data_IF_832991084077
#
_entry.id   IF_832991084077
#
_cell.length_a   1.000
_cell.length_b   1.000
_cell.length_c   1.000
_cell.angle_alpha   90.00
_cell.angle_beta   90.00
_cell.angle_gamma   90.00
#
_symmetry.space_group_name_H-M   'P 1'
#
loop_
_entity.id
_entity.type
_entity.pdbx_description
1 polymer ?
#
# COMPACT_ATOMS: atom_id res chain seq x y z
N UNK A 1 192.91 -8.27 -50.34
CA UNK A 1 191.48 -7.40 -50.68
C UNK A 1 191.64 -5.93 -51.43
N UNK A 2 191.43 -6.25 -52.57
CA UNK A 2 191.22 -5.01 -53.39
C UNK A 2 189.84 -3.93 -52.95
N UNK A 3 190.40 -2.97 -53.24
CA UNK A 3 189.15 -1.51 -53.26
C UNK A 3 188.07 -2.00 -54.10
N UNK A 4 188.54 -2.54 -55.05
CA UNK A 4 187.19 -3.54 -55.72
C UNK A 4 186.61 -4.40 -54.92
N UNK A 5 187.24 -5.00 -54.11
CA UNK A 5 186.12 -6.18 -53.59
C UNK A 5 184.95 -5.44 -52.27
N UNK A 6 185.87 -4.64 -51.81
CA UNK A 6 185.26 -4.00 -51.13
C UNK A 6 183.66 -3.11 -51.19
N UNK A 7 184.24 -2.50 -52.60
CA UNK A 7 183.43 -1.49 -52.90
C UNK A 7 182.11 -2.68 -53.36
N UNK A 8 182.56 -3.85 -53.91
CA UNK A 8 181.47 -4.76 -54.87
C UNK A 8 180.69 -5.25 -53.63
N UNK A 9 181.42 -5.46 -52.27
CA UNK A 9 180.45 -5.87 -50.68
C UNK A 9 179.82 -4.62 -50.31
N UNK A 10 180.16 -3.86 -50.57
CA UNK A 10 179.28 -2.17 -49.94
C UNK A 10 177.91 -2.10 -50.99
N UNK A 11 178.11 -1.89 -52.54
CA UNK A 11 177.01 -2.40 -53.48
C UNK A 11 176.07 -3.85 -53.19
N UNK A 12 176.63 -5.16 -52.80
CA UNK A 12 175.60 -5.67 -52.43
C UNK A 12 174.86 -5.78 -51.12
N UNK A 13 175.98 -5.47 -49.97
CA UNK A 13 175.16 -4.97 -48.98
C UNK A 13 173.97 -4.01 -49.35
N UNK A 14 174.59 -3.04 -50.14
CA UNK A 14 173.32 -1.94 -49.99
C UNK A 14 172.43 -2.50 -51.19
N UNK A 15 172.36 -3.47 -51.96
CA UNK A 15 171.22 -3.99 -52.49
C UNK A 15 170.33 -5.13 -51.74
N UNK A 16 171.52 -5.95 -50.77
CA UNK A 16 170.93 -6.80 -49.95
C UNK A 16 169.72 -5.47 -48.65
N UNK A 17 170.14 -4.29 -48.08
CA UNK A 17 169.48 -3.17 -47.64
C UNK A 17 168.05 -3.04 -48.05
N UNK A 18 168.47 -2.29 -49.27
CA UNK A 18 167.27 -1.92 -50.40
C UNK A 18 166.34 -3.02 -50.58
N UNK A 19 166.83 -4.33 -50.88
CA UNK A 19 165.38 -5.83 -50.88
C UNK A 19 165.20 -5.96 -49.29
N UNK A 20 165.62 -5.83 -48.38
CA UNK A 20 165.24 -5.96 -47.22
C UNK A 20 164.61 -4.48 -46.72
N UNK A 21 164.60 -3.36 -47.09
CA UNK A 21 163.98 -2.02 -47.35
C UNK A 21 162.56 -2.67 -48.27
N UNK A 22 162.60 -3.01 -48.66
CA UNK A 22 161.34 -2.90 -49.98
C UNK A 22 160.33 -4.51 -50.00
N UNK A 23 161.25 -4.96 -48.49
CA UNK A 23 160.42 -6.35 -47.97
C UNK A 23 159.66 -6.44 -46.56
N UNK A 24 160.27 -4.95 -46.53
CA UNK A 24 159.81 -4.71 -45.19
C UNK A 24 158.44 -3.04 -45.54
N UNK A 25 158.61 -2.78 -46.73
CA UNK A 25 157.46 -1.46 -47.12
C UNK A 25 156.76 -2.83 -47.67
N UNK A 26 156.71 -3.73 -48.02
CA UNK A 26 155.47 -5.05 -48.29
C UNK A 26 155.13 -5.57 -47.19
N UNK A 27 156.04 -5.89 -46.73
CA UNK A 27 155.27 -6.50 -45.46
C UNK A 27 154.00 -5.44 -44.25
N UNK A 28 154.83 -3.41 -44.41
CA UNK A 28 154.16 -2.81 -43.81
C UNK A 28 153.10 -2.39 -44.82
N UNK A 29 152.98 -2.57 -45.82
CA UNK A 29 151.71 -2.78 -46.93
C UNK A 29 150.87 -3.58 -46.78
N UNK A 30 151.23 -4.46 -46.87
CA UNK A 30 150.42 -6.08 -46.91
C UNK A 30 149.37 -5.52 -45.23
N UNK A 31 150.19 -5.60 -43.84
CA UNK A 31 149.73 -5.09 -42.51
C UNK A 31 148.45 -4.01 -42.51
N UNK A 32 149.02 -3.47 -43.20
CA UNK A 32 148.05 -1.81 -43.58
C UNK A 32 147.15 -2.31 -44.04
N UNK A 33 147.33 -3.23 -45.19
CA UNK A 33 145.63 -3.84 -45.87
C UNK A 33 144.80 -4.35 -45.15
N UNK A 34 145.35 -5.27 -44.61
CA UNK A 34 145.01 -6.39 -42.99
C UNK A 34 144.16 -5.43 -42.09
N UNK A 35 144.82 -5.03 -41.28
CA UNK A 35 144.40 -3.62 -40.88
C UNK A 35 143.19 -2.88 -41.22
N UNK A 36 143.18 -2.33 -42.53
CA UNK A 36 142.08 -1.60 -43.32
C UNK A 36 140.82 -2.56 -43.32
N UNK A 37 141.11 -4.24 -43.66
CA UNK A 37 140.29 -4.81 -44.21
C UNK A 37 138.89 -5.24 -42.76
N UNK A 38 140.11 -5.67 -41.70
CA UNK A 38 139.52 -5.87 -40.71
C UNK A 38 139.13 -4.71 -39.71
N UNK A 39 139.01 -3.66 -40.44
CA UNK A 39 138.51 -2.17 -39.36
C UNK A 39 137.54 -2.43 -40.27
N UNK A 40 137.43 -2.62 -41.29
CA UNK A 40 136.35 -2.99 -42.06
C UNK A 40 135.11 -3.94 -41.67
N UNK A 41 135.47 -5.05 -41.50
CA UNK A 41 134.81 -6.05 -40.82
C UNK A 41 134.10 -5.74 -39.39
N UNK A 42 134.91 -4.82 -38.60
CA UNK A 42 134.55 -4.27 -37.39
C UNK A 42 133.49 -3.20 -37.37
N UNK A 43 133.56 -2.44 -38.67
CA UNK A 43 132.42 -1.63 -39.04
C UNK A 43 131.25 -1.79 -39.10
N UNK A 44 131.44 -3.23 -40.10
CA UNK A 44 130.27 -3.70 -40.31
C UNK A 44 129.54 -4.83 -39.40
N UNK A 45 130.39 -5.11 -38.71
CA UNK A 45 129.80 -5.90 -37.09
C UNK A 45 129.25 -4.85 -36.12
N UNK A 46 129.67 -3.83 -36.44
CA UNK A 46 129.05 -2.47 -35.44
C UNK A 46 127.48 -1.88 -35.72
N UNK A 47 128.13 -1.96 -36.98
CA UNK A 47 126.51 -1.52 -38.26
C UNK A 47 125.49 -2.92 -37.77
N UNK A 48 125.87 -4.22 -38.06
CA UNK A 48 125.19 -4.88 -37.59
C UNK A 48 124.35 -5.13 -36.34
N UNK A 49 125.26 -4.86 -35.39
CA UNK A 49 124.63 -5.09 -33.80
C UNK A 49 123.93 -3.74 -33.49
N UNK A 50 124.09 -2.33 -34.19
CA UNK A 50 123.34 -1.38 -34.12
C UNK A 50 122.04 -1.85 -35.23
N UNK A 51 122.05 -2.36 -35.94
CA UNK A 51 120.28 -3.33 -36.54
C UNK A 51 119.75 -3.98 -36.10
N UNK A 52 120.43 -4.61 -34.85
CA UNK A 52 120.05 -5.71 -33.89
C UNK A 52 119.33 -5.14 -32.88
N UNK A 53 120.16 -3.82 -32.51
CA UNK A 53 119.73 -3.28 -31.14
C UNK A 53 118.31 -2.44 -31.49
N UNK A 54 118.53 -1.40 -33.11
CA UNK A 54 117.07 -1.25 -33.23
C UNK A 54 115.79 -2.07 -33.26
N UNK A 55 116.13 -3.11 -33.94
CA UNK A 55 114.94 -4.63 -34.07
C UNK A 55 114.86 -4.68 -32.61
N UNK A 56 115.49 -4.97 -31.64
CA UNK A 56 115.14 -5.71 -30.60
C UNK A 56 114.21 -4.64 -29.42
N UNK A 57 114.86 -2.86 -30.10
CA UNK A 57 113.95 -1.80 -29.15
C UNK A 57 112.85 -1.42 -29.94
N UNK A 58 112.70 -1.86 -31.22
CA UNK A 58 111.31 -1.84 -32.11
C UNK A 58 110.57 -2.93 -32.00
N UNK A 59 110.77 -3.88 -31.38
CA UNK A 59 110.51 -5.32 -30.90
C UNK A 59 109.55 -4.64 -29.60
N UNK A 60 110.56 -4.49 -28.52
CA UNK A 60 109.82 -3.93 -26.88
C UNK A 60 108.95 -2.62 -27.20
N UNK A 61 109.09 -1.66 -27.78
CA UNK A 61 107.95 -0.77 -28.23
C UNK A 61 107.01 -1.58 -28.59
N UNK A 62 106.63 -2.36 -29.72
CA UNK A 62 105.73 -3.03 -30.29
C UNK A 62 104.79 -3.71 -29.15
N UNK A 63 105.77 -4.49 -28.17
CA UNK A 63 104.69 -5.60 -26.94
C UNK A 63 104.91 -4.56 -25.98
N UNK A 64 105.10 -3.33 -25.69
CA UNK A 64 104.68 -2.24 -24.73
C UNK A 64 103.31 -1.75 -25.07
N UNK A 65 102.94 -1.39 -26.57
CA UNK A 65 102.14 -0.78 -27.23
C UNK A 65 100.99 -1.94 -27.05
N UNK A 66 101.01 -3.08 -27.50
CA UNK A 66 100.17 -4.09 -27.55
C UNK A 66 99.65 -4.22 -25.94
N UNK A 67 100.93 -4.15 -25.10
CA UNK A 67 100.47 -4.43 -23.59
C UNK A 67 99.32 -3.51 -22.95
N UNK A 68 99.25 -1.85 -23.72
CA UNK A 68 98.78 -0.86 -23.46
C UNK A 68 97.47 -0.93 -23.96
N UNK A 69 97.26 -1.39 -24.91
CA UNK A 69 95.91 -2.03 -25.43
C UNK A 69 95.06 -2.68 -25.23
N UNK A 70 95.60 -3.76 -24.87
CA UNK A 70 94.98 -5.10 -24.51
C UNK A 70 94.98 -4.69 -22.54
N UNK A 71 95.51 -3.93 -21.87
CA UNK A 71 94.68 -3.48 -20.34
C UNK A 71 93.91 -2.31 -20.65
N UNK A 72 93.69 -1.35 -21.78
CA UNK A 72 92.93 -0.68 -22.17
C UNK A 72 91.02 -1.47 -22.59
N UNK A 73 91.77 -2.56 -23.02
CA UNK A 73 90.32 -3.34 -23.70
C UNK A 73 89.56 -4.37 -22.60
N UNK A 74 90.71 -4.76 -21.80
CA UNK A 74 90.19 -5.03 -20.08
C UNK A 74 89.46 -4.25 -19.57
N UNK A 75 89.75 -3.00 -19.13
CA UNK A 75 89.27 -2.29 -18.47
C UNK A 75 87.66 -1.71 -18.80
N UNK A 76 87.47 -1.57 -20.44
CA UNK A 76 86.47 -1.31 -21.12
C UNK A 76 86.12 -2.27 -21.00
N UNK A 77 86.46 -4.03 -21.16
CA UNK A 77 85.04 -5.21 -20.74
C UNK A 77 84.81 -5.09 -19.34
N UNK A 78 85.57 -4.51 -18.87
CA UNK A 78 85.30 -4.41 -17.14
C UNK A 78 83.91 -3.71 -16.61
N UNK A 79 84.43 -2.26 -17.50
CA UNK A 79 83.01 -0.88 -17.61
C UNK A 79 81.82 -1.68 -18.13
N UNK A 80 82.10 -2.52 -19.17
CA UNK A 80 80.86 -3.29 -20.07
C UNK A 80 80.31 -3.84 -19.03
N UNK A 81 81.02 -5.17 -18.44
CA UNK A 81 80.58 -5.54 -17.72
C UNK A 81 79.92 -5.07 -16.37
N UNK A 82 79.99 -3.79 -15.27
CA UNK A 82 79.10 -3.36 -14.60
C UNK A 82 78.35 -2.73 -15.11
N UNK A 83 78.62 -1.81 -16.07
CA UNK A 83 76.84 -1.41 -17.01
C UNK A 83 76.24 -2.43 -17.13
N UNK A 84 76.11 -3.67 -17.19
CA UNK A 84 75.40 -4.55 -17.98
C UNK A 84 75.01 -5.16 -16.29
N UNK A 85 76.01 -5.20 -15.54
CA UNK A 85 75.26 -5.32 -13.71
C UNK A 85 74.17 -4.34 -13.25
N UNK A 86 74.61 -3.06 -13.75
CA UNK A 86 73.90 -2.13 -13.32
C UNK A 86 72.16 -2.08 -13.74
N UNK A 87 72.46 -2.04 -15.34
CA UNK A 87 70.71 -2.83 -15.73
C UNK A 87 69.98 -3.69 -15.37
N UNK A 88 70.85 -4.76 -14.95
CA UNK A 88 70.09 -5.98 -14.89
C UNK A 88 69.48 -5.97 -13.12
N UNK A 89 70.66 -5.14 -12.50
CA UNK A 89 69.85 -4.62 -11.00
C UNK A 89 68.64 -3.61 -11.16
N UNK A 90 68.94 -3.10 -12.10
CA UNK A 90 67.15 -1.64 -12.62
C UNK A 90 66.61 -2.40 -13.03
N UNK A 91 66.11 -3.60 -13.53
CA UNK A 91 65.41 -4.40 -13.88
C UNK A 91 64.85 -5.41 -12.47
N UNK A 92 65.50 -5.91 -12.15
CA UNK A 92 65.39 -6.86 -10.76
C UNK A 92 64.17 -5.71 -9.85
N UNK A 93 64.81 -4.39 -9.53
CA UNK A 93 63.89 -3.47 -9.20
C UNK A 93 63.00 -3.08 -9.49
N UNK A 94 62.75 -3.06 -11.06
CA UNK A 94 61.61 -2.69 -11.51
C UNK A 94 60.57 -3.79 -12.10
N UNK A 95 60.77 -4.87 -11.75
CA UNK A 95 60.35 -6.06 -12.04
C UNK A 95 59.49 -6.35 -10.36
N UNK A 96 60.18 -6.30 -9.02
CA UNK A 96 59.95 -6.29 -7.72
C UNK A 96 58.56 -5.19 -7.54
N UNK A 97 58.92 -4.09 -8.09
CA UNK A 97 57.90 -2.79 -8.24
C UNK A 97 56.65 -3.26 -8.84
N UNK A 98 56.61 -3.99 -9.61
CA UNK A 98 55.47 -4.20 -10.51
C UNK A 98 54.95 -5.50 -9.94
N UNK A 99 55.91 -6.14 -9.33
CA UNK A 99 54.70 -7.74 -8.65
C UNK A 99 54.35 -7.10 -7.25
N UNK A 100 54.65 -6.20 -7.01
CA UNK A 100 53.93 -5.85 -5.63
C UNK A 100 52.92 -4.67 -5.77
N UNK A 101 52.94 -4.05 -6.85
CA UNK A 101 51.66 -3.11 -7.52
C UNK A 101 50.73 -4.32 -8.25
N UNK A 102 51.22 -5.42 -8.17
CA UNK A 102 50.03 -6.23 -9.07
C UNK A 102 49.48 -7.16 -7.66
N UNK A 103 50.35 -7.54 -6.71
CA UNK A 103 50.17 -8.39 -5.62
C UNK A 103 48.52 -7.25 -4.53
N UNK A 104 48.88 -5.66 -4.68
CA UNK A 104 48.17 -4.61 -4.47
C UNK A 104 46.75 -5.01 -5.08
N UNK A 105 47.00 -4.82 -6.25
CA UNK A 105 45.38 -4.45 -7.33
C UNK A 105 45.05 -5.81 -7.53
N UNK A 106 45.50 -6.97 -6.96
CA UNK A 106 45.10 -8.23 -7.04
C UNK A 106 44.49 -8.41 -5.55
N UNK A 107 44.97 -7.81 -4.17
CA UNK A 107 43.96 -7.94 -2.95
C UNK A 107 43.02 -7.13 -2.95
N UNK A 108 42.89 -6.18 -3.90
CA UNK A 108 41.81 -5.08 -3.94
C UNK A 108 40.87 -5.39 -4.67
N UNK A 109 41.02 -6.64 -5.96
CA UNK A 109 40.23 -7.00 -6.63
C UNK A 109 39.40 -8.41 -5.65
N UNK A 110 40.25 -8.79 -5.14
CA UNK A 110 39.86 -9.68 -4.00
C UNK A 110 38.97 -9.47 -3.04
N UNK A 111 39.04 -7.97 -2.47
CA UNK A 111 38.25 -7.77 -1.51
C UNK A 111 36.90 -7.37 -2.07
N UNK A 112 36.21 -8.29 -1.95
CA UNK A 112 34.81 -8.56 -2.50
C UNK A 112 33.80 -8.29 -0.69
N UNK A 113 34.68 -8.77 -0.01
CA UNK A 113 33.75 -8.72 1.53
C UNK A 113 33.18 -7.47 1.77
N UNK A 114 33.14 -6.20 1.51
CA UNK A 114 31.93 -5.20 1.40
C UNK A 114 30.96 -5.72 0.01
N UNK A 115 31.05 -5.98 -0.32
CA UNK A 115 30.23 -6.66 -1.83
C UNK A 115 29.37 -7.64 -1.48
N UNK A 116 30.05 -8.68 -1.01
CA UNK A 116 29.19 -9.46 -0.06
C UNK A 116 28.28 -9.32 1.11
N UNK A 117 28.90 -8.66 2.13
CA UNK A 117 27.87 -7.72 2.90
C UNK A 117 26.88 -7.10 2.63
N UNK A 118 27.11 -6.24 1.39
CA UNK A 118 26.01 -5.29 1.00
C UNK A 118 25.13 -6.99 0.07
N UNK A 119 25.20 -7.72 -0.51
CA UNK A 119 24.22 -8.84 -1.13
C UNK A 119 23.38 -9.10 0.28
N UNK A 120 24.22 -9.18 1.64
CA UNK A 120 23.18 -10.15 2.53
C UNK A 120 22.48 -8.80 3.25
N UNK A 121 22.95 -7.76 3.62
CA UNK A 121 21.86 -6.82 4.03
C UNK A 121 20.62 -6.35 3.05
N UNK A 122 20.75 -6.49 1.25
CA UNK A 122 19.93 -6.32 0.46
C UNK A 122 19.08 -7.70 1.10
N UNK A 123 19.75 -9.06 0.95
CA UNK A 123 18.59 -9.82 1.21
C UNK A 123 17.63 -10.06 2.50
N UNK A 124 18.68 -9.36 3.10
CA UNK A 124 17.77 -9.27 4.62
C UNK A 124 16.69 -8.38 4.58
N UNK A 125 16.61 -6.95 4.16
CA UNK A 125 16.14 -6.11 3.60
C UNK A 125 14.77 -6.85 2.61
N UNK A 126 14.86 -7.48 1.44
CA UNK A 126 14.08 -8.27 1.20
C UNK A 126 13.29 -9.32 1.78
N UNK A 127 13.42 -10.19 2.70
CA UNK A 127 13.03 -10.66 3.17
C UNK A 127 11.83 -10.04 4.31
N UNK A 128 12.51 -9.10 5.23
CA UNK A 128 12.04 -8.63 6.35
C UNK A 128 10.43 -7.55 5.58
N UNK A 129 10.68 -6.92 4.24
CA UNK A 129 9.64 -6.42 3.37
C UNK A 129 8.56 -7.69 3.07
N UNK A 130 9.12 -8.83 2.35
CA UNK A 130 8.24 -9.88 2.44
C UNK A 130 7.60 -10.31 3.82
N UNK A 131 8.14 -10.47 4.84
CA UNK A 131 6.96 -10.77 6.02
C UNK A 131 6.11 -9.59 6.32
N UNK A 132 6.41 -8.29 6.02
CA UNK A 132 5.73 -7.01 6.06
C UNK A 132 4.12 -7.56 5.41
N UNK A 133 4.41 -7.54 4.19
CA UNK A 133 3.31 -8.30 3.09
C UNK A 133 2.05 -9.12 3.43
N UNK A 134 3.47 -10.46 4.23
CA UNK A 134 2.62 -11.47 4.62
C UNK A 134 1.79 -11.19 5.77
N UNK A 135 2.24 -10.14 6.54
CA UNK A 135 1.15 -9.51 7.42
C UNK A 135 0.19 -9.52 7.17
N UNK A 136 0.31 -7.64 6.44
CA UNK A 136 -0.53 -7.18 5.66
C UNK A 136 -1.98 -8.23 5.09
N UNK A 137 -1.16 -9.67 4.34
CA UNK A 137 -2.16 -9.83 3.96
C UNK A 137 -3.33 -10.75 4.59
N UNK A 138 -2.68 -10.92 5.95
CA UNK A 138 -3.19 -12.00 6.57
C UNK A 138 -4.13 -10.94 7.62
N UNK A 139 -3.68 -9.57 7.92
CA UNK A 139 -4.37 -8.50 8.71
C UNK A 139 -5.64 -8.22 7.34
N UNK A 140 -5.20 -7.99 6.31
CA UNK A 140 -6.93 -7.91 5.39
C UNK A 140 -7.66 -8.94 5.09
N UNK A 141 -7.03 -10.17 5.14
CA UNK A 141 -8.13 -11.65 5.33
C UNK A 141 -8.78 -11.40 6.60
N UNK A 142 -8.04 -11.03 7.55
CA UNK A 142 -8.73 -11.27 8.60
C UNK A 142 -9.95 -10.09 8.95
N UNK A 143 -9.97 -8.94 8.45
CA UNK A 143 -10.67 -7.38 8.13
C UNK A 143 -12.16 -8.01 7.56
N UNK A 144 -11.59 -8.63 5.93
CA UNK A 144 -12.89 -8.54 5.23
C UNK A 144 -13.38 -9.55 5.83
N UNK A 145 -12.58 -10.86 6.46
CA UNK A 145 -13.52 -11.86 7.19
C UNK A 145 -14.30 -11.38 8.01
N UNK A 146 -13.77 -10.43 9.13
CA UNK A 146 -14.97 -9.62 10.29
C UNK A 146 -16.39 -8.67 9.53
N UNK A 147 -15.82 -8.19 8.40
CA UNK A 147 -16.47 -7.27 7.76
C UNK A 147 -17.70 -8.44 6.76
N UNK A 148 -17.37 -9.32 6.50
CA UNK A 148 -18.38 -10.38 5.91
C UNK A 148 -19.61 -11.21 6.91
N UNK A 149 -18.33 -11.67 8.38
CA UNK A 149 -19.49 -11.88 9.45
C UNK A 149 -20.98 -11.24 9.47
N UNK A 150 -21.97 -11.28 8.64
CA UNK A 150 -22.87 -10.27 8.67
C UNK A 150 -23.98 -11.31 10.17
N UNK A 151 -23.18 -12.16 10.21
CA UNK A 151 -24.21 -13.38 11.85
C UNK A 151 -25.10 -12.68 12.47
N UNK A 152 -24.37 -11.58 12.98
CA UNK A 152 -25.19 -10.93 14.38
C UNK A 152 -26.35 -10.04 13.80
N UNK A 153 -26.07 -9.66 12.32
CA UNK A 153 -26.84 -8.69 11.39
C UNK A 153 -28.56 -9.61 11.60
N UNK A 154 -27.73 -11.09 11.04
CA UNK A 154 -28.69 -11.90 10.65
C UNK A 154 -30.09 -12.14 11.81
N UNK A 155 -28.96 -12.44 12.44
CA UNK A 155 -29.52 -12.73 14.07
C UNK A 155 -30.64 -11.76 14.66
N UNK A 156 -30.10 -10.35 14.28
CA UNK A 156 -30.93 -9.43 15.34
C UNK A 156 -32.34 -9.09 14.15
N UNK A 157 -32.29 -9.53 13.01
CA UNK A 157 -33.52 -9.10 11.46
C UNK A 157 -34.17 -10.47 12.61
N UNK A 158 -33.87 -11.58 12.26
CA UNK A 158 -34.63 -12.14 12.47
C UNK A 158 -35.06 -12.63 13.77
N UNK A 159 -34.54 -11.77 14.91
CA UNK A 159 -35.08 -11.64 16.51
C UNK A 159 -36.28 -10.74 16.13
N UNK A 160 -36.07 -9.70 15.38
CA UNK A 160 -36.95 -8.50 15.17
C UNK A 160 -38.30 -9.30 14.65
N UNK A 161 -37.89 -10.07 13.75
CA UNK A 161 -38.83 -10.49 12.92
C UNK A 161 -39.94 -11.52 13.65
N UNK A 162 -39.23 -12.26 14.24
CA UNK A 162 -40.02 -13.20 15.42
C UNK A 162 -40.81 -11.92 16.55
N UNK A 163 -40.16 -11.30 17.00
CA UNK A 163 -41.09 -9.56 17.89
C UNK A 163 -42.21 -9.07 17.09
N UNK A 164 -42.09 -9.27 15.89
CA UNK A 164 -43.42 -8.35 14.57
C UNK A 164 -44.26 -9.84 14.57
N UNK A 165 -44.12 -10.62 14.53
CA UNK A 165 -44.63 -11.97 14.61
C UNK A 165 -45.81 -12.20 15.44
N UNK A 166 -45.49 -12.10 16.76
CA UNK A 166 -45.46 -12.17 18.42
C UNK A 166 -46.44 -10.81 18.51
N UNK A 167 -46.49 -9.95 18.00
CA UNK A 167 -46.79 -8.69 17.58
C UNK A 167 -48.25 -8.76 17.75
N UNK A 168 -48.41 -9.44 15.79
CA UNK A 168 -49.28 -9.24 15.27
C UNK A 168 -50.36 -10.57 15.51
N UNK A 169 -49.99 -11.56 16.20
CA UNK A 169 -50.54 -12.69 16.54
C UNK A 169 -51.10 -12.02 18.09
N UNK A 170 -50.57 -10.94 18.83
CA UNK A 170 -51.39 -10.67 20.06
C UNK A 170 -52.34 -9.35 19.70
N UNK A 171 -52.09 -9.26 18.56
CA UNK A 171 -53.34 -7.70 18.28
C UNK A 171 -54.54 -8.87 17.44
N UNK A 172 -54.15 -9.79 16.91
CA UNK A 172 -55.38 -11.13 16.40
C UNK A 172 -55.99 -11.45 17.16
N UNK A 173 -55.28 -11.99 18.63
CA UNK A 173 -55.87 -12.52 20.03
C UNK A 173 -56.75 -11.48 20.51
N UNK A 174 -56.45 -10.08 20.52
CA UNK A 174 -57.14 -8.81 21.15
C UNK A 174 -57.89 -8.76 19.71
N UNK A 175 -58.21 -8.98 18.57
CA UNK A 175 -59.45 -8.41 17.49
C UNK A 175 -60.47 -9.75 17.89
N UNK A 176 -60.11 -10.56 18.12
CA UNK A 176 -60.93 -12.15 18.04
C UNK A 176 -61.82 -11.51 19.94
N UNK A 177 -60.92 -11.68 21.15
CA UNK A 177 -61.99 -11.11 22.18
C UNK A 177 -62.53 -10.19 22.01
N UNK A 178 -62.15 -8.84 21.03
CA UNK A 178 -63.17 -7.97 21.18
C UNK A 178 -64.23 -8.27 20.72
N UNK A 179 -64.05 -9.18 19.46
CA UNK A 179 -65.30 -9.33 18.64
C UNK A 179 -66.07 -10.37 19.39
N UNK A 180 -65.88 -11.18 20.51
CA UNK A 180 -66.29 -11.79 21.61
C UNK A 180 -67.05 -11.25 22.38
N UNK A 181 -66.27 -10.21 22.94
CA UNK A 181 -67.17 -9.13 23.73
C UNK A 181 -68.34 -8.35 23.23
N UNK A 182 -67.91 -8.04 22.47
CA UNK A 182 -69.46 -7.29 21.49
C UNK A 182 -70.48 -8.21 20.99
N UNK A 183 -70.25 -9.43 20.75
CA UNK A 183 -71.06 -10.13 20.60
C UNK A 183 -72.02 -10.48 21.76
N UNK A 184 -71.22 -11.00 23.08
CA UNK A 184 -71.76 -11.32 24.34
C UNK A 184 -72.41 -9.66 24.43
N UNK A 185 -72.22 -8.92 24.50
CA UNK A 185 -72.66 -7.26 24.75
C UNK A 185 -74.09 -7.19 24.21
N UNK A 186 -74.12 -7.56 22.67
CA UNK A 186 -75.05 -7.51 21.89
C UNK A 186 -76.32 -8.78 22.09
N UNK A 187 -75.65 -9.70 23.07
CA UNK A 187 -76.80 -11.20 23.10
C UNK A 187 -77.51 -10.64 24.65
N UNK A 188 -76.60 -9.80 25.52
CA UNK A 188 -77.29 -9.01 26.59
C UNK A 188 -77.77 -8.06 26.72
N UNK A 189 -78.08 -7.06 25.81
CA UNK A 189 -78.99 -6.29 25.09
C UNK A 189 -79.86 -6.72 25.11
N UNK A 190 -79.95 -7.71 23.80
CA UNK A 190 -81.05 -8.64 23.65
C UNK A 190 -82.05 -9.39 24.24
N UNK A 191 -81.51 -9.85 25.38
CA UNK A 191 -81.75 -10.52 26.28
C UNK A 191 -82.96 -9.31 27.40
N UNK A 192 -81.87 -8.14 27.19
CA UNK A 192 -82.43 -6.97 28.15
C UNK A 192 -83.86 -6.10 27.77
N UNK A 193 -83.66 -6.58 26.56
CA UNK A 193 -84.99 -6.02 25.41
C UNK A 193 -85.84 -6.57 25.46
N UNK A 194 -85.77 -8.00 25.59
CA UNK A 194 -87.10 -8.96 25.25
C UNK A 194 -87.40 -8.95 27.22
N UNK A 195 -86.54 -9.40 27.66
CA UNK A 195 -87.16 -8.50 29.17
C UNK A 195 -87.97 -7.74 29.89
N UNK A 196 -88.18 -6.48 28.63
CA UNK A 196 -88.44 -5.00 29.34
C UNK A 196 -89.71 -5.22 28.19
N UNK A 197 -89.43 -5.76 27.28
CA UNK A 197 -90.86 -6.27 26.24
C UNK A 197 -91.76 -7.13 27.13
N UNK A 198 -91.53 -8.25 28.20
CA UNK A 198 -92.27 -9.38 29.09
C UNK A 198 -92.53 -7.93 29.51
N UNK A 199 -91.99 -7.10 30.50
CA UNK A 199 -92.53 -6.45 31.37
C UNK A 199 -93.38 -5.51 31.18
N UNK A 200 -93.65 -4.58 29.65
CA UNK A 200 -93.96 -4.04 28.98
C UNK A 200 -95.71 -4.86 29.04
N UNK A 201 -95.83 -5.93 28.22
CA UNK A 201 -96.53 -6.96 28.09
C UNK A 201 -97.53 -7.62 29.37
N UNK A 202 -96.43 -7.50 30.36
CA UNK A 202 -97.18 -8.26 31.65
C UNK A 202 -97.57 -6.62 32.31
N UNK A 203 -97.20 -5.52 32.44
CA UNK A 203 -98.02 -4.82 32.68
C UNK A 203 -99.50 -4.15 31.84
N UNK A 204 -99.30 -4.34 30.43
CA UNK A 204 -100.34 -4.03 29.77
C UNK A 204 -101.44 -5.17 29.97
N UNK A 205 -101.33 -6.45 30.18
CA UNK A 205 -102.35 -7.61 30.65
C UNK A 205 -102.71 -6.98 32.15
N UNK A 206 -101.52 -6.21 33.13
CA UNK A 206 -102.13 -5.99 34.49
C UNK A 206 -103.18 -5.03 34.66
N UNK A 207 -103.07 -3.88 34.08
CA UNK A 207 -103.74 -2.84 32.92
C UNK A 207 -104.71 -3.22 32.47
N UNK A 208 -105.18 -4.10 31.72
CA UNK A 208 -106.56 -5.04 31.02
C UNK A 208 -106.98 -5.50 32.36
N UNK A 209 -106.40 -6.48 33.47
CA UNK A 209 -107.09 -7.26 34.47
C UNK A 209 -107.40 -6.06 35.41
N UNK A 210 -106.96 -5.04 36.09
CA UNK A 210 -107.53 -3.88 36.62
C UNK A 210 -108.06 -3.07 36.28
N UNK A 211 -108.08 -2.57 35.24
CA UNK A 211 -108.96 -1.60 34.80
C UNK A 211 -110.19 -2.45 33.97
N UNK A 212 -110.23 -2.96 33.25
CA UNK A 212 -110.93 -3.69 32.15
C UNK A 212 -112.04 -4.49 33.00
N UNK A 213 -111.68 -5.59 34.15
CA UNK A 213 -111.74 -6.43 34.55
C UNK A 213 -112.27 -5.91 36.29
N UNK A 214 -111.38 -5.86 36.64
CA UNK A 214 -111.84 -5.28 38.39
C UNK A 214 -112.32 -4.03 38.73
N UNK A 215 -111.88 -2.80 38.20
CA UNK A 215 -112.29 -2.00 38.12
C UNK A 215 -114.19 -1.40 37.87
N UNK A 216 -114.11 -2.08 36.41
CA UNK A 216 -115.35 -2.31 35.58
C UNK A 216 -116.55 -3.03 36.91
N UNK A 217 -115.91 -4.38 37.13
CA UNK A 217 -116.77 -5.13 38.48
C UNK A 217 -117.19 -4.00 39.70
N UNK A 218 -115.97 -2.88 39.90
CA UNK A 218 -116.33 -2.29 40.63
C UNK A 218 -116.87 -0.65 40.59
N UNK A 219 -117.20 -0.60 39.58
CA UNK A 219 -118.15 0.14 38.76
C UNK A 219 -119.70 -0.35 38.93
N UNK A 220 -119.91 -1.41 38.25
CA UNK A 220 -120.93 -2.43 38.36
C UNK A 220 -121.75 -2.00 39.43
N UNK A 221 -120.79 -2.56 40.56
CA UNK A 221 -121.33 -3.18 42.29
C UNK A 221 -121.53 -1.04 42.77
N UNK A 222 -120.71 -0.44 42.29
CA UNK A 222 -121.24 1.11 42.80
C UNK A 222 -122.55 1.78 42.07
N UNK A 223 -122.73 1.04 40.82
CA UNK A 223 -124.01 1.20 40.12
C UNK A 223 -124.94 0.79 40.86
N UNK A 224 -124.88 -0.97 40.88
CA UNK A 224 -125.94 -1.72 41.48
C UNK A 224 -126.38 -1.29 43.20
N UNK A 225 -125.34 -0.63 43.77
CA UNK A 225 -125.33 -0.21 45.39
C UNK A 225 -126.05 1.23 44.80
N UNK A 226 -125.94 2.35 44.03
CA UNK A 226 -126.47 3.36 44.22
C UNK A 226 -128.07 3.02 43.96
N UNK A 227 -128.23 2.23 42.49
CA UNK A 227 -129.52 1.46 42.84
C UNK A 227 -130.35 0.55 43.92
N UNK A 228 -129.42 0.01 44.56
CA UNK A 228 -130.09 -0.76 45.85
C UNK A 228 -130.65 0.86 46.93
N UNK A 229 -129.38 1.53 46.94
CA UNK A 229 -129.80 2.99 47.56
C UNK A 229 -131.12 3.54 46.71
N UNK A 230 -131.28 3.92 46.01
CA UNK A 230 -132.32 4.32 45.38
C UNK A 230 -133.81 3.66 45.39
N UNK A 231 -133.80 2.16 45.51
CA UNK A 231 -134.74 1.51 45.72
C UNK A 231 -135.05 1.48 47.48
N UNK A 232 -133.71 1.62 48.12
CA UNK A 232 -134.38 1.57 49.45
C UNK A 232 -134.70 3.11 49.68
N UNK A 233 -134.38 4.30 49.13
CA UNK A 233 -134.97 5.33 48.89
C UNK A 233 -136.72 5.51 48.56
N UNK A 234 -136.68 4.87 47.56
CA UNK A 234 -137.96 4.66 47.34
C UNK A 234 -138.68 3.69 48.00
N UNK A 235 -138.40 2.91 48.96
CA UNK A 235 -138.93 2.03 49.76
C UNK A 235 -139.18 3.08 51.30
N UNK A 236 -138.25 4.07 51.79
CA UNK A 236 -138.50 4.52 52.28
C UNK A 236 -139.79 5.79 52.19
N UNK A 237 -139.49 6.50 51.23
CA UNK A 237 -140.33 7.39 50.44
C UNK A 237 -141.99 6.77 50.70
N UNK A 238 -142.17 5.62 50.04
CA UNK A 238 -143.28 4.81 49.95
C UNK A 238 -143.50 4.32 51.35
N UNK A 239 -142.82 4.31 52.28
CA UNK A 239 -143.21 4.02 54.01
C UNK A 239 -143.18 5.54 54.80
N UNK A 240 -142.61 6.52 54.15
CA UNK A 240 -143.06 7.53 54.53
C UNK A 240 -144.47 8.18 54.17
N UNK A 241 -144.86 7.85 52.54
CA UNK A 241 -146.29 8.10 52.36
C UNK A 241 -147.23 7.15 52.73
N UNK A 242 -147.10 6.13 53.04
CA UNK A 242 -147.85 4.87 54.21
C UNK A 242 -147.66 5.66 55.33
N UNK A 243 -146.53 6.80 55.74
CA UNK A 243 -146.65 6.84 56.95
C UNK A 243 -147.49 8.28 57.42
N UNK A 244 -147.10 8.84 56.36
CA UNK A 244 -148.04 10.80 55.95
C UNK A 244 -149.23 9.88 55.66
N UNK A 245 -149.79 8.78 54.94
CA UNK A 245 -151.16 8.33 54.84
C UNK A 245 -151.73 8.14 56.32
N UNK A 246 -150.79 7.83 57.12
CA UNK A 246 -151.32 7.17 58.55
C UNK A 246 -151.45 7.98 59.21
N UNK A 247 -150.61 9.56 59.37
CA UNK A 247 -150.67 10.06 60.28
C UNK A 247 -151.96 11.02 59.62
N UNK A 248 -152.10 10.98 58.14
CA UNK A 248 -153.35 11.82 57.44
C UNK A 248 -154.63 11.28 58.04
N UNK A 249 -154.76 10.06 58.27
CA UNK A 249 -155.65 8.93 58.50
C UNK A 249 -155.61 9.33 60.24
N UNK A 250 -154.96 9.54 60.77
CA UNK A 250 -154.64 9.31 62.34
C UNK A 250 -155.13 10.69 63.45
N UNK A 251 -154.23 11.83 62.91
CA UNK A 251 -154.75 13.40 63.17
C UNK A 251 -155.41 14.17 62.67
N UNK A 252 -155.74 14.14 61.11
CA UNK A 252 -156.86 15.07 60.22
C UNK A 252 -155.96 16.29 59.86
N UNK A 253 -156.21 17.17 58.73
CA UNK A 253 -155.60 17.95 58.50
C UNK A 253 -155.56 18.86 59.74
N UNK A 254 -153.80 19.40 59.36
CA UNK A 254 -153.12 20.59 59.75
C UNK A 254 -151.17 20.48 60.69
N UNK A 255 -151.03 21.10 60.15
CA UNK A 255 -149.36 21.26 60.20
C UNK A 255 -148.57 20.58 59.58
N UNK A 256 -148.10 21.14 58.04
CA UNK A 256 -147.11 22.10 57.48
C UNK A 256 -145.44 22.01 58.22
N UNK A 257 -145.16 21.47 57.22
CA UNK A 257 -143.47 21.78 57.22
C UNK A 257 -142.84 23.04 58.47
N UNK A 258 -142.14 22.72 58.59
CA UNK A 258 -141.27 23.77 58.94
C UNK A 258 -139.77 23.49 58.89
N UNK A 259 -139.32 23.74 57.33
CA UNK A 259 -137.82 23.86 56.81
C UNK A 259 -136.96 24.21 57.63
N UNK A 260 -136.04 23.90 58.30
CA UNK A 260 -134.23 24.10 58.44
C UNK A 260 -133.87 24.16 57.70
N UNK A 261 -133.27 24.87 56.25
CA UNK A 261 -132.26 24.55 55.45
C UNK A 261 -131.43 26.15 56.12
N UNK A 262 -129.84 25.43 56.22
CA UNK A 262 -128.80 25.56 55.75
C UNK A 262 -128.36 27.11 56.15
N UNK A 263 -127.12 27.39 56.43
CA UNK A 263 -126.18 28.46 56.17
C UNK A 263 -124.93 28.46 57.35
N UNK A 264 -123.59 28.07 57.25
CA UNK A 264 -123.00 28.71 56.27
C UNK A 264 -121.33 28.33 56.35
N UNK A 265 -120.87 28.35 55.31
CA UNK A 265 -118.89 29.46 55.67
C UNK A 265 -118.04 28.00 54.47
N UNK A 266 -117.82 28.38 53.73
CA UNK A 266 -116.87 28.05 52.48
C UNK A 266 -115.64 28.32 53.12
N UNK A 267 -114.57 27.83 52.20
CA UNK A 267 -113.26 28.56 51.96
C UNK A 267 -112.10 27.64 53.04
N UNK A 268 -110.42 27.69 52.36
CA UNK A 268 -110.28 27.90 51.03
C UNK A 268 -109.52 27.17 50.74
N UNK A 269 -108.50 26.95 49.38
CA UNK A 269 -107.52 27.10 48.61
C UNK A 269 -106.56 27.29 49.01
N UNK A 270 -105.30 26.47 48.87
CA UNK A 270 -103.61 27.36 48.79
C UNK A 270 -102.45 26.07 48.97
N UNK A 271 -102.08 25.62 47.41
CA UNK A 271 -100.79 25.79 46.87
C UNK A 271 -99.14 25.71 47.37
N UNK A 272 -98.71 25.20 46.39
CA UNK A 272 -97.08 25.21 46.57
C UNK A 272 -96.45 23.96 46.77
N UNK A 273 -95.32 23.58 45.98
CA UNK A 273 -94.22 24.11 44.99
C UNK A 273 -93.33 23.98 46.01
N UNK A 274 -91.96 23.21 45.64
CA UNK A 274 -90.67 23.25 45.65
C UNK A 274 -89.70 23.06 46.81
N UNK A 275 -88.73 22.33 46.49
CA UNK A 275 -87.04 21.83 46.55
C UNK A 275 -87.31 21.98 48.91
N UNK A 276 -86.73 21.02 48.14
CA UNK A 276 -85.68 20.23 49.48
C UNK A 276 -84.67 19.55 48.84
N UNK A 277 -83.34 20.19 49.22
CA UNK A 277 -82.03 19.97 48.75
C UNK A 277 -81.27 19.55 49.76
N UNK A 278 -79.96 19.34 49.81
CA UNK A 278 -78.58 18.81 51.07
C UNK A 278 -78.63 17.89 51.83
N UNK A 279 -77.21 17.41 52.23
CA UNK A 279 -76.64 16.36 53.27
C UNK A 279 -75.99 15.22 52.44
N UNK A 280 -74.73 14.93 52.65
CA UNK A 280 -73.53 15.30 52.81
C UNK A 280 -72.37 14.22 52.23
N UNK A 281 -71.51 15.43 51.87
CA UNK A 281 -70.03 15.53 52.40
C UNK A 281 -69.22 14.72 52.11
N UNK A 282 -67.94 14.73 52.30
CA UNK A 282 -66.51 14.28 51.58
C UNK A 282 -65.38 13.52 51.87
N UNK A 283 -64.01 13.80 51.71
CA UNK A 283 -63.47 14.10 50.95
C UNK A 283 -62.09 12.81 50.77
N UNK A 284 -61.14 13.18 49.33
CA UNK A 284 -59.69 13.26 49.65
C UNK A 284 -59.02 13.62 48.50
N UNK A 285 -58.73 14.87 47.96
CA UNK A 285 -57.68 15.34 46.61
C UNK A 285 -56.66 16.24 48.01
N UNK A 286 -55.68 15.76 47.96
CA UNK A 286 -54.14 16.38 48.55
C UNK A 286 -52.90 15.56 47.94
N UNK A 287 -51.80 16.60 47.30
CA UNK A 287 -50.11 16.41 47.79
C UNK A 287 -49.68 15.14 46.60
N UNK A 288 -48.59 16.09 46.18
CA UNK A 288 -47.62 16.93 46.40
C UNK A 288 -46.60 16.76 45.30
N UNK A 289 -46.09 18.20 44.40
CA UNK A 289 -45.26 19.02 44.58
C UNK A 289 -43.92 18.51 45.03
N UNK A 290 -42.85 19.01 44.18
CA UNK A 290 -41.37 19.11 43.88
C UNK A 290 -40.89 19.14 42.95
N UNK A 291 -40.33 20.78 42.18
CA UNK A 291 -39.43 21.51 42.32
C UNK A 291 -37.97 21.08 42.04
N UNK A 292 -37.04 21.77 41.30
CA UNK A 292 -35.71 22.26 41.17
C UNK A 292 -35.42 21.73 40.09
N UNK A 293 -34.72 22.28 39.33
CA UNK A 293 -33.40 23.24 39.31
C UNK A 293 -33.00 23.26 37.71
N UNK A 294 -33.33 24.16 36.89
CA UNK A 294 -32.21 25.39 36.45
C UNK A 294 -30.88 24.90 35.44
N UNK A 295 -30.80 25.57 34.33
CA UNK A 295 -29.49 26.02 33.31
C UNK A 295 -28.71 25.00 32.74
N UNK A 296 -28.70 25.35 31.42
CA UNK A 296 -27.34 26.45 31.22
C UNK A 296 -27.51 26.82 29.37
N UNK A 297 -27.13 27.57 29.40
CA UNK A 297 -27.03 28.47 28.27
C UNK A 297 -26.30 27.14 26.99
N UNK A 298 -26.37 27.47 25.64
CA UNK A 298 -24.75 28.18 24.83
C UNK A 298 -25.31 27.78 23.75
N UNK A 299 -25.33 29.58 22.66
CA UNK A 299 -25.42 29.47 21.02
C UNK A 299 -23.93 28.90 20.77
N UNK A 300 -23.22 29.06 19.13
CA UNK A 300 -23.60 28.64 18.40
C UNK A 300 -22.52 28.30 17.79
N UNK A 301 -22.45 27.20 16.73
CA UNK A 301 -21.52 26.65 15.70
C UNK A 301 -21.64 26.59 14.39
N UNK A 302 -20.75 27.65 13.74
CA UNK A 302 -21.29 27.56 12.48
C UNK A 302 -19.59 26.38 11.93
N UNK A 303 -20.04 25.83 10.83
CA UNK A 303 -18.79 24.83 10.17
C UNK A 303 -18.19 25.73 9.16
N UNK A 304 -17.40 26.36 9.19
CA UNK A 304 -16.36 27.13 8.11
C UNK A 304 -16.42 25.96 7.01
N UNK A 305 -17.22 26.16 5.92
CA UNK A 305 -16.36 25.07 4.64
C UNK A 305 -15.02 26.41 4.13
N UNK A 306 -14.17 25.49 4.35
CA UNK A 306 -13.03 26.09 3.46
C UNK A 306 -11.86 24.84 3.50
N UNK A 307 -11.06 24.54 2.46
CA UNK A 307 -9.97 23.93 1.72
C UNK A 307 -9.04 22.61 1.86
N UNK A 308 -8.56 22.33 1.17
CA UNK A 308 -8.10 22.54 -0.79
C UNK A 308 -8.52 21.98 -1.53
N UNK A 309 -8.69 21.93 -2.36
CA UNK A 309 -8.42 20.75 -3.84
C UNK A 309 -6.86 20.60 -4.08
N UNK A 310 -6.26 19.90 -3.90
CA UNK A 310 -5.25 19.39 -4.32
C UNK A 310 -5.27 18.61 -5.46
N UNK A 311 -4.63 19.26 -6.79
CA UNK A 311 -4.19 18.35 -7.89
C UNK A 311 -3.51 16.95 -7.70
N UNK A 312 -3.66 15.63 -7.81
CA UNK A 312 -2.97 14.76 -8.81
C UNK A 312 -3.90 13.74 -9.48
N UNK A 313 -3.68 13.71 -10.79
CA UNK A 313 -4.08 12.41 -11.70
C UNK A 313 -3.08 11.10 -11.13
N UNK A 314 -3.73 10.32 -10.99
CA UNK A 314 -3.34 8.88 -11.19
C UNK A 314 -3.44 8.54 -12.62
N UNK A 315 -1.80 8.22 -13.42
CA UNK A 315 -2.02 7.31 -14.86
C UNK A 315 -2.22 6.34 -14.46
N UNK A 316 -2.87 5.18 -15.22
CA UNK A 316 -3.01 4.12 -16.05
C UNK A 316 -2.39 3.29 -14.70
N UNK A 317 -3.32 2.07 -15.06
CA UNK A 317 -2.96 0.74 -14.28
C UNK A 317 -3.08 -0.50 -15.79
N UNK A 318 -2.23 -0.77 -15.49
CA UNK A 318 -1.77 -1.98 -16.50
C UNK A 318 -2.88 -3.08 -16.18
N UNK A 319 -3.80 -3.39 -17.35
CA UNK A 319 -4.37 -4.53 -17.41
C UNK A 319 -4.10 -5.44 -18.10
N UNK A 320 -3.70 -6.40 -18.03
CA UNK A 320 -3.50 -8.03 -18.74
C UNK A 320 -4.09 -8.58 -18.84
N UNK A 321 -4.13 -9.38 -20.05
CA UNK A 321 -4.83 -10.67 -20.27
C UNK A 321 -6.33 -11.47 -19.83
N UNK A 322 -7.04 -11.23 -21.49
CA UNK A 322 -7.76 -12.66 -21.83
C UNK A 322 -8.36 -11.46 -23.07
N UNK A 323 -8.50 -12.16 -24.24
CA UNK A 323 -9.17 -13.87 -24.76
C UNK A 323 -9.39 -13.57 -26.22
N UNK A 324 -8.69 -14.35 -26.70
CA UNK A 324 -9.21 -15.27 -28.14
C UNK A 324 -9.05 -14.92 -29.48
N UNK A 325 -8.04 -16.17 -30.45
CA UNK A 325 -7.80 -16.46 -31.59
C UNK A 325 -9.08 -15.69 -32.69
N UNK A 326 -8.66 -14.54 -33.04
CA UNK A 326 -9.24 -14.09 -34.36
C UNK A 326 -8.15 -13.92 -35.60
N UNK A 327 -8.03 -14.50 -36.53
CA UNK A 327 -7.45 -13.96 -37.66
C UNK A 327 -8.20 -13.00 -38.37
N UNK A 328 -7.37 -11.60 -37.98
CA UNK A 328 -7.58 -10.39 -38.72
C UNK A 328 -6.20 -10.03 -39.46
N UNK A 329 -5.92 -10.31 -40.72
CA UNK A 329 -5.15 -9.66 -41.54
C UNK A 329 -5.15 -7.99 -41.56
N UNK A 330 -4.81 -7.68 -39.84
CA UNK A 330 -4.97 -5.72 -40.06
C UNK A 330 -3.21 -5.89 -40.69
N UNK A 331 -2.96 -5.31 -41.86
CA UNK A 331 -1.56 -4.85 -42.07
C UNK A 331 -1.71 -3.49 -41.32
N UNK A 332 -1.10 -3.32 -40.03
CA UNK A 332 -0.38 -2.16 -39.68
C UNK A 332 0.52 -1.46 -40.41
N UNK A 333 -0.07 -0.14 -40.97
CA UNK A 333 0.84 0.42 -41.53
C UNK A 333 2.27 0.44 -40.82
N UNK A 334 3.25 0.27 -41.16
CA UNK A 334 4.34 0.65 -40.89
C UNK A 334 4.69 2.32 -40.56
N UNK A 335 4.51 3.32 -40.16
CA UNK A 335 4.88 4.63 -39.95
C UNK A 335 6.20 4.75 -41.12
N UNK A 336 5.24 5.50 -42.46
CA UNK A 336 6.08 5.74 -43.43
C UNK A 336 7.47 6.42 -43.50
N UNK A 337 8.18 6.81 -42.41
CA UNK A 337 9.75 7.20 -42.22
C UNK A 337 10.18 6.47 -41.29
N UNK A 338 9.91 5.29 -40.90
CA UNK A 338 10.96 4.44 -39.35
C UNK A 338 10.94 3.07 -39.58
N UNK A 339 11.74 2.48 -39.53
CA UNK A 339 12.50 1.23 -39.88
C UNK A 339 12.83 0.51 -38.42
N UNK A 340 12.32 -0.62 -38.82
CA UNK A 340 11.86 -2.03 -37.29
C UNK A 340 13.61 -2.05 -37.28
N UNK A 341 13.98 -2.20 -36.01
CA UNK A 341 15.30 -3.01 -35.36
C UNK A 341 14.84 -4.67 -35.47
N UNK A 342 15.46 -4.97 -35.94
CA UNK A 342 15.53 -6.67 -36.13
C UNK A 342 16.01 -7.37 -34.66
N UNK A 343 16.37 -6.53 -33.96
CA UNK A 343 17.33 -7.23 -32.61
C UNK A 343 15.80 -6.67 -31.15
N UNK A 344 15.91 -5.61 -31.46
CA UNK A 344 14.68 -4.76 -30.55
C UNK A 344 13.15 -5.07 -30.84
N UNK A 345 13.27 -4.92 -32.46
CA UNK A 345 11.50 -5.08 -32.80
C UNK A 345 11.02 -3.63 -32.49
N UNK A 346 11.78 -2.61 -31.91
CA UNK A 346 11.26 -1.09 -31.89
C UNK A 346 11.34 -0.14 -32.89
N UNK A 347 10.80 0.50 -33.64
CA UNK A 347 10.99 1.58 -35.24
C UNK A 347 11.89 3.00 -34.64
N UNK A 348 12.38 3.11 -35.51
CA UNK A 348 13.85 4.25 -35.26
C UNK A 348 13.91 4.37 -36.77
N UNK A 349 13.70 6.21 -36.73
CA UNK A 349 14.01 6.97 -37.47
C UNK A 349 15.70 6.38 -38.44
N UNK A 350 16.79 5.79 -37.71
CA UNK A 350 17.95 5.08 -38.34
C UNK A 350 18.35 4.61 -37.31
N UNK A 351 18.51 3.35 -37.45
CA UNK A 351 19.64 2.79 -36.83
C UNK A 351 21.18 3.22 -37.04
N UNK A 352 21.24 3.73 -35.73
CA UNK A 352 23.16 4.10 -35.57
C UNK A 352 23.06 3.41 -34.85
N UNK A 353 24.96 3.64 -35.08
CA UNK A 353 26.32 2.83 -34.04
C UNK A 353 25.44 2.80 -32.54
N UNK A 354 25.43 4.24 -31.40
CA UNK A 354 24.85 4.27 -30.50
C UNK A 354 23.55 2.94 -30.01
N UNK A 355 22.54 3.20 -31.19
CA UNK A 355 21.66 1.88 -30.79
C UNK A 355 22.09 0.42 -30.90
N UNK A 356 23.02 0.15 -32.10
CA UNK A 356 23.60 -1.30 -32.20
C UNK A 356 24.42 -1.38 -31.04
N UNK A 357 24.82 -0.55 -30.42
CA UNK A 357 25.85 -0.84 -29.08
C UNK A 357 24.50 -0.90 -28.13
N UNK A 358 23.84 -0.68 -28.28
CA UNK A 358 23.22 -1.37 -26.85
C UNK A 358 22.57 -3.05 -26.79
N UNK A 359 22.79 -3.12 -28.46
CA UNK A 359 22.60 -4.92 -28.13
C UNK A 359 24.09 -5.14 -28.30
N UNK A 360 25.13 -5.31 -27.87
CA UNK A 360 26.63 -5.08 -28.36
C UNK A 360 26.92 -6.08 -29.63
N UNK A 361 26.20 -5.02 -30.35
CA UNK A 361 26.70 -5.55 -32.15
C UNK A 361 27.29 -4.17 -32.78
N UNK A 362 28.36 -4.02 -33.23
CA UNK A 362 28.42 -3.59 -34.42
C UNK A 362 27.82 -3.21 -36.04
N UNK A 363 27.65 -1.91 -36.68
CA UNK A 363 26.59 -2.21 -37.72
C UNK A 363 27.52 -3.21 -38.58
N UNK A 364 28.72 -3.43 -39.35
CA UNK A 364 28.67 -4.49 -39.61
C UNK A 364 28.54 -5.94 -39.50
N UNK A 365 28.82 -6.14 -38.22
CA UNK A 365 27.84 -7.39 -37.58
C UNK A 365 26.39 -7.49 -37.40
N UNK A 366 25.45 -6.65 -37.27
CA UNK A 366 24.26 -6.68 -37.90
C UNK A 366 23.99 -6.73 -39.67
N UNK A 367 24.84 -6.24 -40.09
CA UNK A 367 24.61 -6.41 -41.69
C UNK A 367 24.89 -8.15 -41.77
N UNK A 368 26.08 -8.65 -40.98
CA UNK A 368 26.27 -9.96 -41.09
C UNK A 368 25.57 -10.77 -40.91
N UNK A 369 24.41 -10.28 -39.87
CA UNK A 369 23.59 -11.31 -39.18
C UNK A 369 22.17 -11.39 -39.81
N UNK A 370 22.01 -10.07 -40.55
CA UNK A 370 20.61 -9.66 -40.87
C UNK A 370 20.35 -10.02 -42.44
N UNK A 371 21.91 -9.40 -42.92
CA UNK A 371 21.47 -9.44 -44.56
C UNK A 371 22.56 -7.67 -45.02
N UNK A 372 23.63 -7.90 -45.75
CA UNK A 372 24.19 -6.87 -46.16
C UNK A 372 23.82 -5.72 -46.68
N UNK A 373 22.20 -6.00 -47.33
CA UNK A 373 21.31 -4.70 -47.89
C UNK A 373 19.90 -4.56 -46.60
N UNK A 374 20.23 -5.13 -45.29
CA UNK A 374 19.58 -4.58 -44.37
C UNK A 374 19.11 -2.74 -44.13
N UNK A 375 18.35 -2.70 -44.64
CA UNK A 375 17.98 -0.92 -44.42
C UNK A 375 18.26 -0.50 -43.36
N UNK A 376 19.21 0.71 -43.07
CA UNK A 376 19.17 1.50 -41.27
C UNK A 376 18.87 2.89 -42.01
N UNK A 377 18.43 3.42 -42.74
CA UNK A 377 17.74 4.41 -42.83
C UNK A 377 16.50 4.34 -43.67
N UNK A 378 15.45 5.01 -43.33
CA UNK A 378 13.90 4.61 -44.39
C UNK A 378 14.57 5.14 -46.17
N UNK A 379 15.23 5.60 -46.10
CA UNK A 379 15.74 5.66 -47.42
C UNK A 379 16.51 4.99 -48.58
N UNK A 380 16.97 3.63 -47.05
CA UNK A 380 17.75 2.66 -47.84
C UNK A 380 16.32 2.14 -48.57
N UNK A 381 15.29 2.09 -48.22
CA UNK A 381 14.20 1.17 -48.68
C UNK A 381 14.02 1.26 -50.31
N UNK A 382 14.16 2.11 -50.97
CA UNK A 382 14.29 2.82 -52.43
C UNK A 382 14.51 2.06 -52.88
#
# INVERSE_FOLDING_TARGET
MSVTDKRDEMRTAREEFAEAQSEFESYADEFAADVAAQQNEINNLVDEIGDFQAEMTSTTDAFHTYSDEFAAEVDQLRADIDAQRDVIRELQDAFEAYADTFATDVAAKQDIGELLAAIEALRTEMNTTHETFDAYTEDFAADVAALRDISDLVAAINDLREEFIAVHDAFDDYAADFDAEINQFHAATADQRESFDATADAFEEYREEFHGEEVEALLEAIDDFQQEIGDFRAEFEATEDAFAAFTRDFYGDEITAETVTTETEAEPVETDADVDAEAEAPPDEASSESVDTADEETEPVEVETTAPEAESSPMDATDEAEEEEAEEETGEEAPEDMIKCRVCGEYYQAITEPHLQTHDMTIQEYRDEFGENVPLRPDDQA
#
